data_IF_201800558530
#
_entry.id   IF_201800558530
#
_cell.length_a   1.000
_cell.length_b   1.000
_cell.length_c   1.000
_cell.angle_alpha   90.00
_cell.angle_beta   90.00
_cell.angle_gamma   90.00
#
_symmetry.space_group_name_H-M   'P 1'
#
loop_
_entity.id
_entity.type
_entity.pdbx_description
1 polymer ?
#
# COMPACT_ATOMS: atom_id res chain seq x y z
N UNK A 1 3.47 15.41 3.80
CA UNK A 1 2.79 13.76 2.53
C UNK A 1 1.16 13.19 3.13
N UNK A 2 0.16 12.86 2.58
CA UNK A 2 -0.55 11.52 3.13
C UNK A 2 -0.19 10.35 2.71
N UNK A 3 -0.09 9.57 3.38
CA UNK A 3 0.08 8.32 2.91
C UNK A 3 -0.91 7.42 2.86
N UNK A 4 -1.84 6.36 2.46
CA UNK A 4 -3.08 5.51 2.52
C UNK A 4 -2.69 4.60 2.24
N UNK A 5 -2.73 3.19 3.44
CA UNK A 5 -2.55 2.28 3.21
C UNK A 5 -3.55 1.43 2.56
N UNK A 6 -4.50 0.70 1.95
CA UNK A 6 -5.79 -0.04 1.50
C UNK A 6 -6.04 -1.17 2.18
N UNK A 7 -6.90 -1.80 2.66
CA UNK A 7 -7.41 -2.61 3.04
C UNK A 7 -8.66 -2.72 3.67
N UNK A 8 -9.02 -4.01 3.63
CA UNK A 8 -10.89 -4.19 4.18
C UNK A 8 -10.81 -3.90 5.74
N UNK A 9 -11.69 -3.25 6.87
CA UNK A 9 -12.03 -3.49 8.41
C UNK A 9 -12.11 -4.97 8.71
N UNK A 10 -12.07 -4.25 10.25
CA UNK A 10 -12.54 -6.06 10.88
C UNK A 10 -11.42 -6.87 10.76
N UNK A 11 -11.14 -7.77 11.90
CA UNK A 11 -10.45 -9.06 12.46
C UNK A 11 -10.53 -10.34 11.14
N UNK A 12 -11.37 -10.53 10.03
CA UNK A 12 -11.85 -11.39 9.40
C UNK A 12 -10.56 -10.85 8.34
N UNK A 13 -10.23 -9.69 7.58
CA UNK A 13 -9.20 -9.54 6.55
C UNK A 13 -7.88 -8.77 7.44
N UNK A 14 -7.68 -9.01 8.24
CA UNK A 14 -6.37 -8.59 9.02
C UNK A 14 -5.31 -9.05 8.29
N UNK A 15 -5.00 -10.16 8.01
CA UNK A 15 -4.19 -11.18 7.28
C UNK A 15 -4.42 -11.48 5.97
N UNK A 16 -5.66 -10.95 5.30
CA UNK A 16 -5.67 -10.77 4.13
C UNK A 16 -4.30 -10.17 2.71
N UNK A 17 -4.25 -10.96 1.53
CA UNK A 17 -3.35 -10.27 0.72
C UNK A 17 -3.75 -8.95 0.74
N UNK A 18 -5.37 -8.69 0.69
CA UNK A 18 -5.98 -7.32 0.34
C UNK A 18 -5.58 -6.18 1.03
N UNK A 19 -5.16 -6.85 2.62
CA UNK A 19 -4.73 -6.19 3.61
C UNK A 19 -3.60 -5.46 4.21
N UNK A 20 -2.63 -5.81 2.43
CA UNK A 20 -0.94 -5.61 2.58
C UNK A 20 -0.85 -3.70 2.47
N UNK A 21 -1.49 -3.25 2.53
CA UNK A 21 -1.84 -1.73 2.56
C UNK A 21 -2.06 -0.77 3.82
N UNK A 22 -2.73 -2.13 4.81
CA UNK A 22 -2.85 -1.87 6.07
C UNK A 22 -1.40 -2.14 6.97
N UNK A 23 -1.31 -3.02 6.52
CA UNK A 23 0.41 -3.72 7.15
C UNK A 23 1.21 -2.80 7.46
N UNK A 24 1.41 -2.38 5.89
CA UNK A 24 2.46 -1.29 5.24
C UNK A 24 2.12 0.40 6.41
N UNK A 25 0.85 0.48 6.67
CA UNK A 25 0.46 1.46 7.89
C UNK A 25 0.71 1.61 9.34
N UNK A 26 0.90 0.19 9.76
CA UNK A 26 0.97 -0.39 10.79
C UNK A 26 2.24 -0.11 10.82
N UNK A 27 3.35 -0.43 9.91
CA UNK A 27 4.78 -1.28 9.95
C UNK A 27 5.25 0.58 10.27
N UNK A 28 4.74 1.19 9.52
CA UNK A 28 5.08 2.37 9.76
C UNK A 28 4.60 3.02 10.73
N UNK A 29 3.53 3.47 11.01
CA UNK A 29 3.28 3.61 12.74
C UNK A 29 4.27 3.39 13.02
N UNK A 30 4.74 1.99 13.78
CA UNK A 30 5.48 1.50 14.98
C UNK A 30 6.86 1.95 14.64
N UNK A 31 7.66 2.10 13.28
CA UNK A 31 8.45 2.55 13.25
C UNK A 31 9.11 4.32 13.63
N UNK A 32 7.86 4.65 13.37
CA UNK A 32 7.95 5.76 13.15
C UNK A 32 7.42 7.18 14.73
N UNK A 33 6.99 6.05 15.98
CA UNK A 33 6.06 6.50 16.84
C UNK A 33 4.68 6.98 16.13
N UNK A 34 4.16 6.79 15.46
CA UNK A 34 3.18 7.46 15.39
C UNK A 34 1.97 6.30 15.92
N UNK A 35 0.75 7.16 16.38
CA UNK A 35 -0.46 6.31 16.95
C UNK A 35 -1.99 6.69 16.85
N UNK A 36 -2.52 5.39 15.74
CA UNK A 36 -3.61 5.73 15.19
C UNK A 36 -4.74 6.18 15.90
N UNK A 37 -5.66 7.15 15.41
CA UNK A 37 -7.00 7.69 16.16
C UNK A 37 -8.26 6.92 15.49
N UNK A 38 -9.05 6.53 15.83
CA UNK A 38 -9.96 5.92 14.92
C UNK A 38 -11.34 6.70 15.03
N UNK A 39 -11.34 7.26 13.52
CA UNK A 39 -12.78 7.71 13.15
C UNK A 39 -13.82 7.18 12.72
N UNK A 40 -15.16 7.29 12.15
CA UNK A 40 -16.24 6.77 11.64
C UNK A 40 -15.97 5.92 10.06
N UNK A 41 -15.01 6.02 9.73
CA UNK A 41 -15.09 5.72 8.18
C UNK A 41 -13.10 5.88 7.55
N UNK A 42 -12.06 5.98 9.00
CA UNK A 42 -10.86 5.68 9.10
C UNK A 42 -10.22 5.95 10.22
N UNK A 43 -8.99 5.69 10.19
CA UNK A 43 -8.42 5.61 11.37
C UNK A 43 -7.01 6.91 11.13
N UNK A 44 -6.40 7.52 11.43
CA UNK A 44 -5.33 8.57 10.82
C UNK A 44 -4.14 8.54 12.07
N UNK A 45 -3.01 8.14 11.81
CA UNK A 45 -2.12 8.65 12.45
C UNK A 45 -1.23 9.74 11.97
N UNK A 46 -1.24 11.05 12.45
CA UNK A 46 0.31 12.21 12.23
C UNK A 46 1.23 12.56 12.96
N UNK A 47 2.02 12.84 12.64
CA UNK A 47 3.41 13.62 13.47
C UNK A 47 4.29 14.58 12.35
N UNK A 48 5.08 15.80 12.65
CA UNK A 48 6.45 15.88 12.22
C UNK A 48 7.33 15.09 11.77
N UNK A 49 7.27 15.02 10.43
CA UNK A 49 8.16 14.05 10.11
C UNK A 49 9.25 14.43 9.08
N UNK A 50 10.34 14.71 8.74
CA UNK A 50 11.51 15.43 7.85
C UNK A 50 11.19 16.73 7.24
N UNK A 51 10.54 17.81 8.62
CA UNK A 51 10.32 18.77 8.44
C UNK A 51 9.02 19.38 8.02
N UNK A 52 8.28 18.36 7.35
CA UNK A 52 6.43 18.39 7.29
C UNK A 52 5.74 17.32 7.98
N UNK A 53 4.20 17.09 7.94
CA UNK A 53 3.53 16.68 8.72
C UNK A 53 3.50 15.55 7.65
N UNK A 54 3.71 14.60 8.08
CA UNK A 54 3.21 13.04 7.26
C UNK A 54 2.10 12.60 8.33
N UNK A 55 1.31 12.28 7.84
CA UNK A 55 -0.22 11.37 7.60
C UNK A 55 -0.28 9.84 7.13
N UNK A 56 -0.59 9.15 8.25
CA UNK A 56 -0.88 7.49 8.25
C UNK A 56 -2.20 7.87 7.69
N UNK A 57 -3.20 7.51 6.35
CA UNK A 57 -4.29 6.64 6.72
C UNK A 57 -4.86 5.49 6.59
N UNK A 58 -5.70 4.74 7.31
CA UNK A 58 -6.27 3.21 6.73
C UNK A 58 -8.29 3.62 6.55
N UNK A 59 -8.64 3.49 5.80
CA UNK A 59 -9.89 3.63 5.19
C UNK A 59 -10.48 2.73 5.85
N UNK A 60 -11.52 2.97 6.76
CA UNK A 60 -12.47 1.88 7.35
C UNK A 60 -13.13 1.84 6.19
N UNK A 61 -13.68 2.21 4.95
CA UNK A 61 -15.05 1.47 4.46
C UNK A 61 -14.71 0.07 3.65
N UNK A 62 -14.91 -0.59 3.05
CA UNK A 62 -14.66 -1.69 2.09
C UNK A 62 -14.08 -0.94 0.99
N UNK A 63 -13.42 -2.16 0.89
CA UNK A 63 -11.93 -1.63 -0.52
C UNK A 63 -12.60 -0.69 -1.84
N UNK A 64 -13.39 -1.32 -2.48
CA UNK A 64 -14.55 -0.37 -3.08
C UNK A 64 -15.19 0.71 -2.91
N UNK A 65 -15.42 1.11 -1.74
CA UNK A 65 -15.38 2.51 -1.25
C UNK A 65 -14.35 2.81 -0.47
N UNK A 66 -12.91 3.04 -0.89
CA UNK A 66 -11.87 3.69 0.25
C UNK A 66 -11.81 5.05 -0.64
N UNK A 67 -12.05 5.13 -1.39
CA UNK A 67 -12.24 6.87 -2.12
C UNK A 67 -13.18 7.91 -1.41
N UNK A 68 -14.09 7.17 -1.18
CA UNK A 68 -14.68 8.24 0.14
C UNK A 68 -14.46 9.01 1.22
N UNK A 69 -13.52 7.80 1.90
CA UNK A 69 -12.39 8.27 2.95
C UNK A 69 -11.02 9.04 2.47
N UNK A 70 -10.40 8.47 1.64
CA UNK A 70 -9.59 9.39 0.66
C UNK A 70 -9.95 10.67 0.52
N UNK A 71 -10.65 10.72 -0.50
CA UNK A 71 -11.77 12.18 -0.61
C UNK A 71 -11.61 13.04 0.44
N UNK A 72 -12.47 12.70 1.66
CA UNK A 72 -12.92 13.07 2.60
C UNK A 72 -11.54 13.74 3.53
N UNK A 73 -10.39 12.88 3.64
CA UNK A 73 -9.17 13.18 3.86
C UNK A 73 -8.26 14.30 3.14
N UNK A 74 -8.14 14.50 1.78
CA UNK A 74 -7.87 15.18 0.97
C UNK A 74 -8.43 16.66 1.12
N UNK A 75 -9.75 17.18 1.67
CA UNK A 75 -10.28 18.22 1.87
C UNK A 75 -9.51 19.33 2.00
N UNK A 76 -8.26 18.82 3.01
CA UNK A 76 -7.55 19.18 3.72
C UNK A 76 -5.95 19.70 3.07
N UNK A 77 -5.82 18.78 2.17
CA UNK A 77 -4.61 18.85 1.53
C UNK A 77 -4.66 17.72 0.37
N UNK A 78 -5.25 18.50 -0.43
CA UNK A 78 -5.48 17.80 -1.64
C UNK A 78 -4.08 17.14 -2.91
N UNK A 79 -3.00 17.47 -2.68
CA UNK A 79 -1.86 17.17 -4.17
C UNK A 79 -0.90 16.52 -3.12
N UNK A 80 -0.64 16.05 -2.36
CA UNK A 80 0.14 15.08 -1.64
C UNK A 80 0.17 14.21 -1.48
N UNK A 81 -0.20 12.82 -1.82
CA UNK A 81 -0.32 11.62 -1.56
C UNK A 81 0.26 10.16 -2.01
N UNK A 82 0.56 9.63 -0.96
CA UNK A 82 0.76 8.17 -1.86
C UNK A 82 -0.13 7.23 -1.36
N UNK A 83 -0.62 6.09 -2.23
CA UNK A 83 -1.23 5.08 -1.83
C UNK A 83 -0.63 3.67 -2.36
N UNK A 84 -0.78 3.10 -0.80
CA UNK A 84 0.09 1.66 -0.90
C UNK A 84 -1.32 0.72 -0.93
N UNK A 85 -0.96 -0.46 -1.80
CA UNK A 85 -2.07 -1.23 -2.21
C UNK A 85 -1.02 -2.64 -2.47
N UNK A 86 -1.75 -3.80 -2.74
CA UNK A 86 -1.31 -4.92 -3.48
C UNK A 86 -1.76 -4.92 -4.67
N UNK A 87 -0.95 -6.25 -5.54
CA UNK A 87 -0.58 -6.24 -6.85
C UNK A 87 -0.65 -7.33 -7.21
N UNK A 88 -2.02 -8.42 -7.72
CA UNK A 88 -1.45 -9.60 -8.44
C UNK A 88 -0.69 -9.84 -9.78
N UNK A 89 -0.45 -8.81 -10.42
CA UNK A 89 0.03 -8.88 -11.58
C UNK A 89 1.57 -9.04 -11.22
N UNK A 90 2.33 -8.58 -10.05
CA UNK A 90 3.72 -8.79 -9.41
C UNK A 90 3.78 -9.80 -8.79
N UNK A 91 4.57 -10.35 -8.66
CA UNK A 91 5.46 -11.59 -7.61
C UNK A 91 5.56 -11.27 -6.43
N UNK A 92 5.27 -12.05 -5.33
CA UNK A 92 5.57 -11.92 -3.93
C UNK A 92 6.58 -10.94 -3.66
N UNK A 93 5.91 -9.89 -2.52
CA UNK A 93 7.35 -9.26 -2.11
C UNK A 93 7.98 -8.50 -3.10
N UNK A 94 7.69 -8.32 -4.60
CA UNK A 94 8.28 -7.38 -5.50
C UNK A 94 7.20 -5.83 -5.27
N UNK A 95 8.12 -4.90 -5.30
CA UNK A 95 7.77 -3.85 -4.85
C UNK A 95 7.72 -2.48 -6.07
N UNK A 96 6.66 -1.77 -6.50
CA UNK A 96 6.55 -1.20 -7.98
C UNK A 96 5.85 0.34 -7.59
N UNK A 97 6.83 1.32 -7.35
CA UNK A 97 6.40 3.16 -7.10
C UNK A 97 6.03 3.30 -8.65
N UNK A 98 4.67 3.53 -9.19
CA UNK A 98 4.46 4.78 -10.16
C UNK A 98 3.51 5.71 -9.52
N UNK A 99 4.15 7.28 -10.32
CA UNK A 99 3.78 8.24 -10.59
C UNK A 99 2.07 8.42 -10.96
N UNK A 100 1.60 7.72 -11.39
CA UNK A 100 -0.01 7.71 -11.71
C UNK A 100 0.02 6.36 -12.78
N UNK A 101 -1.45 5.74 -12.88
CA UNK A 101 -2.11 4.91 -13.62
C UNK A 101 -3.44 4.18 -13.24
N UNK A 102 -3.72 3.83 -14.01
CA UNK A 102 -4.88 3.25 -14.02
C UNK A 102 -4.89 2.14 -13.01
N UNK A 103 -6.07 1.68 -12.48
CA UNK A 103 -6.53 0.75 -11.25
C UNK A 103 -5.92 -0.80 -11.68
N UNK A 104 -5.88 -1.11 -12.64
CA UNK A 104 -5.43 -2.16 -12.95
C UNK A 104 -5.95 -3.81 -11.73
N UNK A 105 -7.59 -3.22 -12.40
CA UNK A 105 -8.35 -4.13 -11.84
C UNK A 105 -8.71 -3.82 -10.21
N UNK A 106 -8.12 -3.23 -9.13
CA UNK A 106 -8.36 -3.22 -7.87
C UNK A 106 -9.31 -2.41 -7.59
N UNK A 107 -9.88 -3.31 -6.96
CA UNK A 107 -11.21 -1.82 -6.61
C UNK A 107 -10.82 -0.87 -5.53
N UNK A 108 -9.95 -0.52 -4.99
CA UNK A 108 -9.47 0.33 -4.17
C UNK A 108 -9.16 1.56 -4.63
N UNK A 109 -8.04 0.90 -5.72
CA UNK A 109 -7.62 2.10 -6.78
C UNK A 109 -9.07 2.74 -7.68
N UNK A 110 -9.58 1.73 -8.22
CA UNK A 110 -10.53 2.27 -8.71
C UNK A 110 -11.55 3.25 -8.26
N UNK A 111 -11.45 2.62 -7.09
CA UNK A 111 -12.88 3.70 -6.04
C UNK A 111 -11.96 5.10 -5.56
N UNK A 112 -10.79 4.82 -5.81
CA UNK A 112 -10.17 6.56 -5.26
C UNK A 112 -9.97 7.54 -6.84
N UNK A 113 -9.84 6.91 -7.81
CA UNK A 113 -9.63 7.18 -9.04
C UNK A 113 -10.73 7.98 -9.48
N UNK A 114 -12.17 7.15 -8.84
CA UNK A 114 -13.64 7.92 -9.13
C UNK A 114 -14.06 8.97 -8.19
N UNK A 115 -14.05 8.54 -6.96
CA UNK A 115 -13.70 9.92 -6.46
C UNK A 115 -12.86 11.21 -5.85
N UNK A 116 -12.18 11.02 -6.61
CA UNK A 116 -10.90 12.34 -6.96
C UNK A 116 -11.38 12.70 -8.14
N UNK A 117 -11.94 12.28 -9.35
CA UNK A 117 -11.72 12.60 -10.67
C UNK A 117 -10.60 12.24 -11.79
N UNK A 118 -9.17 11.88 -10.72
CA UNK A 118 -7.88 11.67 -11.83
C UNK A 118 -7.13 10.40 -11.11
N UNK A 119 -6.08 9.89 -12.00
CA UNK A 119 -5.41 9.14 -12.08
C UNK A 119 -4.03 9.43 -11.75
N UNK A 120 -3.82 10.24 -11.63
CA UNK A 120 -2.24 11.28 -11.88
C UNK A 120 -1.88 11.36 -9.97
N UNK A 121 -1.86 10.16 -8.95
CA UNK A 121 -1.09 10.20 -7.95
C UNK A 121 -0.24 8.95 -8.24
N UNK A 122 0.73 9.11 -7.04
CA UNK A 122 1.85 8.46 -6.70
C UNK A 122 1.06 7.04 -6.01
N UNK A 123 1.68 5.65 -6.50
CA UNK A 123 0.86 4.45 -5.90
C UNK A 123 2.49 3.31 -5.45
N UNK A 124 2.49 2.68 -4.35
CA UNK A 124 3.33 2.08 -4.19
C UNK A 124 2.44 0.68 -4.31
N UNK A 125 2.44 -0.17 -5.35
CA UNK A 125 2.23 -1.31 -5.47
C UNK A 125 3.12 -2.81 -4.83
N UNK A 126 2.71 -3.38 -4.28
CA UNK A 126 2.64 -4.75 -3.55
C UNK A 126 2.58 -5.93 -3.90
N UNK A 127 3.83 -6.70 -4.89
CA UNK A 127 3.44 -7.92 -5.49
C UNK A 127 2.81 -8.88 -4.23
N UNK A 128 1.58 -9.85 -4.84
CA UNK A 128 1.30 -10.69 -4.08
C UNK A 128 1.02 -11.87 -4.27
N UNK A 129 1.61 -12.27 -6.11
CA UNK A 129 1.35 -13.15 -6.88
C UNK A 129 0.03 -13.46 -7.43
N UNK A 130 0.02 -14.15 -8.34
CA UNK A 130 -1.16 -14.34 -9.13
C UNK A 130 -2.03 -15.32 -9.05
N UNK A 131 -3.09 -15.58 -9.07
CA UNK A 131 -4.10 -16.79 -8.41
C UNK A 131 -3.55 -18.24 -9.89
N UNK A 132 -3.26 -19.08 -9.03
CA UNK A 132 -3.33 -20.37 -10.19
C UNK A 132 -4.32 -20.51 -11.37
N UNK A 133 -5.89 -20.02 -10.94
CA UNK A 133 -6.57 -19.60 -12.18
C UNK A 133 -6.75 -18.22 -12.02
N UNK A 134 -7.22 -17.47 -13.43
CA UNK A 134 -7.69 -16.50 -13.05
C UNK A 134 -8.85 -15.98 -13.07
N UNK A 135 -10.22 -17.38 -12.61
CA UNK A 135 -11.23 -17.02 -11.81
C UNK A 135 -11.63 -16.66 -10.71
N UNK A 136 -10.33 -16.59 -10.05
CA UNK A 136 -10.32 -16.63 -8.55
C UNK A 136 -9.61 -15.39 -7.86
N UNK A 137 -9.43 -13.90 -8.44
CA UNK A 137 -8.86 -13.49 -8.35
C UNK A 137 -9.84 -12.22 -7.05
N UNK A 138 -10.63 -12.68 -7.29
CA UNK A 138 -11.46 -11.77 -5.80
C UNK A 138 -11.48 -12.64 -4.66
N UNK A 139 -11.49 -14.15 -4.56
CA UNK A 139 -11.18 -14.51 -3.40
C UNK A 139 -9.98 -14.80 -3.13
N UNK A 140 -9.22 -14.86 -3.78
CA UNK A 140 -7.51 -14.82 -3.85
C UNK A 140 -7.29 -13.79 -2.87
N UNK A 141 -7.53 -12.48 -3.66
CA UNK A 141 -6.87 -11.58 -2.25
C UNK A 141 -7.34 -11.22 -1.04
N UNK A 142 -8.82 -12.05 -0.51
CA UNK A 142 -9.14 -12.30 0.73
C UNK A 142 -9.17 -12.99 1.86
N UNK A 143 -7.67 -14.34 0.64
CA UNK A 143 -7.04 -15.29 1.44
C UNK A 143 -5.80 -14.83 2.30
N UNK A 144 -5.43 -15.10 3.30
CA UNK A 144 -4.28 -14.98 3.83
C UNK A 144 -3.66 -15.60 2.59
N UNK A 145 -2.02 -14.68 3.33
CA UNK A 145 -1.01 -15.38 2.72
C UNK A 145 -0.60 -17.04 3.28
N UNK A 146 0.18 -17.71 2.49
CA UNK A 146 0.68 -18.75 2.52
C UNK A 146 2.07 -18.91 3.13
N UNK A 147 1.82 -20.25 4.35
CA UNK A 147 2.98 -20.25 5.41
C UNK A 147 4.36 -19.84 4.93
N UNK A 148 4.63 -20.27 3.56
CA UNK A 148 5.86 -19.94 3.22
C UNK A 148 5.99 -18.52 3.20
N UNK A 149 4.83 -17.65 2.45
CA UNK A 149 5.00 -16.33 1.92
C UNK A 149 4.95 -15.34 3.25
N UNK A 150 4.14 -15.91 4.19
CA UNK A 150 4.01 -15.72 5.62
C UNK A 150 5.24 -15.24 6.55
N UNK A 151 5.86 -16.25 6.40
CA UNK A 151 7.78 -16.31 6.97
C UNK A 151 8.40 -15.10 6.45
N UNK A 152 8.49 -14.68 4.96
CA UNK A 152 8.82 -13.38 4.54
C UNK A 152 7.94 -11.79 4.07
N UNK A 153 6.57 -12.15 5.04
CA UNK A 153 5.89 -11.21 4.87
C UNK A 153 6.34 -9.39 5.41
N UNK A 154 7.27 -10.30 6.89
CA UNK A 154 7.68 -9.19 7.78
C UNK A 154 8.77 -8.06 6.81
N UNK A 155 9.66 -8.79 6.29
CA UNK A 155 10.91 -7.97 5.65
C UNK A 155 10.37 -7.71 4.08
N UNK A 156 8.68 -8.04 3.29
CA UNK A 156 8.56 -7.14 2.51
C UNK A 156 7.87 -5.89 3.27
N UNK A 157 7.29 -6.52 4.24
CA UNK A 157 6.54 -4.62 4.93
C UNK A 157 7.54 -4.02 5.16
N UNK A 158 8.61 -4.04 6.40
CA UNK A 158 9.71 -3.47 6.07
C UNK A 158 10.85 -2.66 5.02
N UNK A 159 10.42 -3.35 3.66
CA UNK A 159 11.11 -3.07 2.82
C UNK A 159 10.11 -1.85 2.09
N UNK A 160 8.63 -2.23 1.83
CA UNK A 160 7.83 -1.27 1.68
C UNK A 160 7.78 -0.12 2.49
N UNK A 161 7.79 -0.19 4.10
CA UNK A 161 7.97 1.19 4.51
C UNK A 161 8.98 2.10 4.03
N UNK A 162 10.30 1.54 3.71
CA UNK A 162 11.86 2.10 3.81
C UNK A 162 10.84 2.76 2.26
N UNK A 163 10.18 2.11 1.10
CA UNK A 163 10.35 2.84 0.16
C UNK A 163 8.73 3.80 0.27
N UNK A 164 8.59 3.97 1.38
CA UNK A 164 7.21 4.98 1.53
C UNK A 164 8.22 6.47 2.35
N UNK A 165 9.12 5.62 3.24
CA UNK A 165 10.22 6.58 3.45
C UNK A 165 11.19 7.38 2.91
N UNK A 166 11.75 6.40 1.53
CA UNK A 166 12.30 7.31 0.71
C UNK A 166 11.54 8.33 -0.21
N UNK A 167 9.90 8.19 -0.59
CA UNK A 167 9.29 8.93 -1.27
C UNK A 167 9.17 10.35 -0.13
N UNK A 168 8.70 10.54 0.77
CA UNK A 168 8.35 11.32 1.83
C UNK A 168 10.17 12.10 1.96
N UNK A 169 10.79 11.57 1.46
CA UNK A 169 12.76 12.09 2.36
C UNK A 169 13.48 12.72 1.12
N UNK A 170 13.17 11.92 0.53
CA UNK A 170 13.81 11.88 -1.02
C UNK A 170 13.39 12.08 -2.37
N UNK A 171 11.72 11.89 -2.26
CA UNK A 171 10.98 12.39 -3.61
C UNK A 171 10.88 11.20 -4.29
N UNK A 172 9.46 11.20 -5.10
CA UNK A 172 9.09 9.77 -5.84
C UNK A 172 9.77 9.35 -6.59
N UNK A 173 10.38 10.18 -7.66
CA UNK A 173 11.61 9.49 -8.91
C UNK A 173 12.70 8.58 -7.78
N UNK A 174 13.83 9.75 -7.00
CA UNK A 174 15.14 8.70 -7.05
C UNK A 174 13.78 7.54 -5.72
N UNK A 175 13.04 7.39 -5.11
CA UNK A 175 12.41 6.05 -4.72
C UNK A 175 12.24 5.19 -5.50
N UNK A 176 11.66 5.72 -6.95
CA UNK A 176 11.28 4.89 -7.96
C UNK A 176 12.57 4.30 -8.38
N UNK A 177 13.98 4.91 -8.66
CA UNK A 177 14.99 4.30 -9.26
C UNK A 177 16.03 3.29 -8.20
N UNK A 178 15.56 3.72 -6.95
CA UNK A 178 16.24 3.00 -5.53
C UNK A 178 15.45 1.51 -5.55
N UNK A 179 13.66 1.52 -5.40
CA UNK A 179 12.99 0.30 -5.19
C UNK A 179 12.42 -0.79 -6.24
N UNK A 180 12.35 0.38 -7.52
CA UNK A 180 11.66 -0.73 -9.04
C UNK A 180 12.70 -1.82 -9.28
N UNK A 181 13.93 -1.34 -9.30
CA UNK A 181 14.90 -2.73 -9.93
C UNK A 181 14.85 -3.99 -8.93
N UNK A 182 14.83 -3.30 -7.64
CA UNK A 182 15.25 -4.22 -6.28
C UNK A 182 14.52 -5.74 -6.97
N UNK A 183 15.38 -7.11 -6.87
CA UNK A 183 14.41 -8.40 -6.79
C UNK A 183 12.97 -8.42 -5.76
N UNK A 184 12.28 -9.53 -5.94
CA UNK A 184 10.59 -9.92 -5.29
C UNK A 184 11.82 -10.58 -4.11
N UNK A 185 11.35 -10.37 -2.35
CA UNK A 185 11.71 -10.55 -1.44
C UNK A 185 12.00 -12.03 -1.80
N UNK A 186 12.80 -13.38 -1.08
CA UNK A 186 12.80 -14.49 -1.14
C UNK A 186 12.98 -15.22 -2.73
N UNK A 187 13.40 -13.90 -3.34
CA UNK A 187 13.92 -14.37 -4.78
C UNK A 187 15.40 -14.84 -4.57
N UNK A 188 16.19 -15.92 -4.80
CA UNK A 188 17.24 -16.27 -5.10
C UNK A 188 17.75 -15.12 -5.93
N UNK A 189 19.33 -14.45 -5.63
CA UNK A 189 19.79 -14.36 -6.90
C UNK A 189 20.19 -15.52 -7.71
N UNK A 190 19.69 -14.84 -8.64
CA UNK A 190 20.14 -15.92 -10.10
C UNK A 190 22.04 -15.75 -10.14
N UNK A 191 22.14 -17.08 -9.98
CA UNK A 191 24.05 -17.31 -10.15
C UNK A 191 23.88 -16.90 -11.65
N UNK A 192 24.37 -15.71 -12.55
CA UNK A 192 24.74 -15.79 -13.08
C UNK A 192 26.05 -16.88 -13.45
N UNK A 193 26.04 -17.84 -14.01
CA UNK A 193 27.16 -18.90 -15.10
C UNK A 193 27.41 -18.29 -16.07
#
# INVERSE_FOLDING_TARGET
>A
MTIFGLGNPGPRYALTRHNVGFMVADTLAARLGFRFRTFADREVARRQFSGDELVLVKPLLFMNESGVAVRKQLERRPDDILVVCDDMALPFGRLRLRPAGSDGGHKGLGSIIMHLGRSDFPRLRIGIDAPARSSDGIDYVLEPFPKEQEALLPEVLERAADACIAVVTQGLERAMSRFNPMPAVGAEEGTEA
#
